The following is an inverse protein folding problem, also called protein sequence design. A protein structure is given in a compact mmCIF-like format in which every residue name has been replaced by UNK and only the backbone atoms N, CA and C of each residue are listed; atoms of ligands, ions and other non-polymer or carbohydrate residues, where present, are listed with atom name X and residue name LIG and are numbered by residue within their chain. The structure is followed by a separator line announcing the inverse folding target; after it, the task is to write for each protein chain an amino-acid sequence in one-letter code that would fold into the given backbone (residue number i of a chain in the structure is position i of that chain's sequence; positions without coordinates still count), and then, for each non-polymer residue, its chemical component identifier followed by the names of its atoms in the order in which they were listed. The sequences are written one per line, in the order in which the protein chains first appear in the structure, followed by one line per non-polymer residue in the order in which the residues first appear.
data_IF_409440833292
#
_entry.id   IF_409440833292
#
_cell.length_a   1.000
_cell.length_b   1.000
_cell.length_c   1.000
_cell.angle_alpha   90.00
_cell.angle_beta   90.00
_cell.angle_gamma   90.00
#
_symmetry.space_group_name_H-M   'P 1'
#
loop_
_entity.id
_entity.type
_entity.pdbx_description
1 polymer ?
#
# COMPACT_ATOMS: atom_id res chain seq x y z
N UNK A 1 -4.36 6.95 -6.76
CA UNK A 1 -3.07 6.98 -7.35
C UNK A 1 -2.62 6.52 -8.53
N UNK A 2 -3.20 5.22 -8.41
CA UNK A 2 -2.71 4.27 -9.26
C UNK A 2 -3.07 4.71 -11.02
N UNK A 3 -4.04 5.81 -11.24
CA UNK A 3 -4.52 6.61 -12.40
C UNK A 3 -4.04 7.79 -12.83
N UNK A 4 -2.50 7.85 -11.92
CA UNK A 4 -1.82 9.28 -12.29
C UNK A 4 -0.83 8.83 -12.53
N UNK A 5 -0.44 7.36 -12.79
CA UNK A 5 1.03 7.32 -13.65
C UNK A 5 0.87 7.67 -14.99
N UNK A 6 1.81 8.03 -15.40
CA UNK A 6 2.26 7.68 -17.27
C UNK A 6 3.02 6.67 -17.63
N UNK A 7 3.01 5.93 -16.58
CA UNK A 7 3.69 4.61 -17.35
C UNK A 7 3.05 3.73 -18.20
N UNK A 8 2.82 3.89 -19.60
CA UNK A 8 1.75 2.86 -20.38
C UNK A 8 2.06 1.66 -20.66
N UNK A 9 3.05 1.09 -19.67
CA UNK A 9 3.30 -0.28 -19.80
C UNK A 9 3.05 -1.12 -18.75
N UNK A 10 2.17 -0.25 -17.66
CA UNK A 10 0.83 -1.08 -16.34
C UNK A 10 -0.62 -0.81 -17.30
N UNK A 11 -1.25 -2.28 -16.59
CA UNK A 11 -2.12 -1.88 -16.59
C UNK A 11 -3.16 -1.44 -15.48
N UNK A 12 -3.39 -0.02 -16.05
CA UNK A 12 -3.65 0.90 -14.91
C UNK A 12 -5.04 0.22 -14.02
N UNK A 13 -5.77 -0.55 -15.05
CA UNK A 13 -7.39 -1.17 -14.25
C UNK A 13 -7.01 -2.02 -13.98
N UNK A 14 -5.72 -3.15 -13.53
CA UNK A 14 -5.66 -4.03 -12.87
C UNK A 14 -4.92 -3.06 -11.15
N UNK A 15 -4.23 -2.18 -11.50
CA UNK A 15 -3.58 -1.84 -10.77
C UNK A 15 -4.38 -1.04 -9.84
N UNK A 16 -5.98 -0.28 -9.95
CA UNK A 16 -6.80 0.21 -9.36
C UNK A 16 -7.56 -0.95 -8.71
N UNK A 17 -7.53 -2.00 -9.42
CA UNK A 17 -8.40 -3.43 -8.99
C UNK A 17 -8.08 -3.35 -7.38
N UNK A 18 -6.02 -3.83 -7.13
CA UNK A 18 -5.35 -4.55 -6.48
C UNK A 18 -5.49 -3.27 -5.78
N UNK A 19 -5.09 -2.20 -5.87
CA UNK A 19 -5.12 -1.14 -4.86
C UNK A 19 -6.73 -1.44 -3.95
N UNK A 20 -7.80 -1.97 -4.28
CA UNK A 20 -9.16 -1.96 -3.93
C UNK A 20 -9.28 -3.54 -2.62
N UNK A 21 -7.74 -4.15 -3.30
CA UNK A 21 -8.04 -5.32 -2.37
C UNK A 21 -7.09 -6.10 -1.41
N UNK A 22 -5.83 -5.17 -1.75
CA UNK A 22 -4.50 -5.04 -1.38
C UNK A 22 -4.77 -5.63 0.30
N UNK A 23 -5.44 -4.69 0.88
CA UNK A 23 -5.67 -4.64 2.32
C UNK A 23 -6.92 -5.24 3.17
N UNK A 24 -7.67 -5.93 1.89
CA UNK A 24 -8.86 -6.67 2.30
C UNK A 24 -8.80 -7.47 3.49
N UNK A 25 -8.24 -8.37 3.49
CA UNK A 25 -7.55 -8.92 4.55
C UNK A 25 -7.81 -8.57 6.36
N UNK A 26 -6.96 -7.58 6.16
CA UNK A 26 -7.04 -6.48 7.39
C UNK A 26 -8.80 -6.15 7.94
N UNK A 27 -9.97 -6.42 7.31
CA UNK A 27 -11.46 -5.97 7.82
C UNK A 27 -11.26 -7.12 8.29
N UNK A 28 -10.59 -8.61 8.84
CA UNK A 28 -10.67 -9.13 9.54
C UNK A 28 -9.36 -9.35 10.73
N UNK A 29 -8.61 -9.11 10.46
CA UNK A 29 -7.07 -9.51 11.02
C UNK A 29 -6.94 -8.24 11.67
N UNK A 30 -7.24 -7.34 11.20
CA UNK A 30 -6.99 -6.16 11.93
C UNK A 30 -5.55 -5.51 11.04
N UNK A 31 -5.66 -3.90 11.61
CA UNK A 31 -4.35 -3.60 10.27
C UNK A 31 -3.12 -3.97 11.69
N UNK A 32 -2.11 -4.77 11.78
CA UNK A 32 -1.63 -5.41 12.00
C UNK A 32 -0.06 -4.79 12.00
N UNK A 33 0.29 -3.47 12.76
CA UNK A 33 1.14 -2.37 12.95
C UNK A 33 2.52 -3.04 13.14
N UNK A 34 3.50 -3.04 12.42
CA UNK A 34 4.76 -3.32 13.17
C UNK A 34 5.31 -3.56 14.94
N UNK A 35 4.81 -2.57 15.57
CA UNK A 35 4.61 -1.97 17.02
C UNK A 35 4.16 -3.60 17.45
N UNK A 36 3.10 -3.93 17.15
CA UNK A 36 3.06 -5.30 17.66
C UNK A 36 3.37 -6.72 18.01
N UNK A 37 4.42 -6.62 17.29
CA UNK A 37 5.97 -7.90 17.32
C UNK A 37 5.30 -9.07 16.83
N UNK A 38 4.33 -9.19 15.79
CA UNK A 38 3.71 -10.16 15.66
C UNK A 38 4.67 -10.25 14.33
N UNK A 39 5.15 -11.79 13.95
CA UNK A 39 6.16 -11.78 12.53
C UNK A 39 5.61 -12.08 11.60
N UNK A 40 6.13 -11.21 10.98
CA UNK A 40 5.65 -11.32 9.22
C UNK A 40 4.89 -12.51 8.76
N UNK A 41 5.42 -13.78 8.74
CA UNK A 41 5.55 -15.20 8.45
C UNK A 41 3.34 -15.41 9.34
N UNK A 42 3.38 -15.07 10.68
CA UNK A 42 2.25 -15.04 11.25
C UNK A 42 1.37 -14.38 10.85
N UNK A 43 1.24 -13.08 10.50
CA UNK A 43 0.28 -11.50 9.94
C UNK A 43 0.11 -12.28 8.70
N UNK A 44 0.97 -12.91 7.54
CA UNK A 44 0.49 -13.84 6.30
C UNK A 44 -0.31 -14.36 6.31
N UNK A 45 0.28 -15.64 7.07
CA UNK A 45 -0.49 -16.77 7.08
C UNK A 45 -2.33 -16.52 7.73
N UNK A 46 -2.07 -15.40 8.61
CA UNK A 46 -3.47 -14.67 9.18
C UNK A 46 -4.71 -13.96 8.03
N UNK A 47 -3.33 -13.03 7.07
CA UNK A 47 -4.00 -12.50 6.13
C UNK A 47 -4.49 -13.75 4.86
N UNK A 48 -3.73 -14.95 4.62
CA UNK A 48 -4.33 -15.69 3.30
C UNK A 48 -5.48 -16.47 4.48
N UNK A 49 -5.70 -16.69 5.08
CA UNK A 49 -6.90 -17.48 5.61
C UNK A 49 -7.93 -16.67 5.91
N UNK A 50 -7.97 -15.33 6.08
CA UNK A 50 -8.60 -14.44 5.84
C UNK A 50 -9.41 -14.22 4.84
N UNK A 51 -8.37 -13.96 3.64
CA UNK A 51 -8.72 -14.43 1.85
C UNK A 51 -9.23 -15.64 1.77
N UNK A 52 -9.16 -17.02 2.19
CA UNK A 52 -9.74 -18.02 1.54
C UNK A 52 -10.79 -17.92 1.94
N UNK A 53 -11.20 -17.39 3.88
CA UNK A 53 -12.33 -17.51 3.94
C UNK A 53 -13.65 -16.71 3.66
N UNK A 54 -13.48 -14.99 2.87
CA UNK A 54 -13.82 -14.56 1.86
C UNK A 54 -13.70 -15.10 0.78
N UNK A 55 -13.16 -15.61 0.19
CA UNK A 55 -13.42 -16.10 -1.37
C UNK A 55 -14.23 -17.80 -1.15
N UNK A 56 -14.10 -18.61 -0.21
CA UNK A 56 -14.94 -19.85 -0.33
C UNK A 56 -16.31 -19.60 0.88
N UNK A 57 -16.03 -19.17 1.32
CA UNK A 57 -16.77 -19.31 2.09
C UNK A 57 -18.20 -17.93 2.56
N UNK A 58 -17.77 -16.81 1.94
CA UNK A 58 -18.57 -15.52 1.77
C UNK A 58 -18.93 -14.97 0.30
N UNK A 59 -18.33 -15.52 -0.45
CA UNK A 59 -18.60 -15.44 -1.99
C UNK A 59 -18.47 -16.55 -2.89
N UNK A 60 -18.62 -17.99 -2.07
CA UNK A 60 -18.96 -19.10 -2.83
C UNK A 60 -17.59 -19.08 -3.82
N UNK A 61 -16.68 -19.28 -3.82
CA UNK A 61 -15.82 -19.53 -5.49
C UNK A 61 -16.47 -19.01 -6.95
N UNK A 62 -16.79 -17.58 -6.70
CA UNK A 62 -17.46 -16.74 -7.61
C UNK A 62 -16.46 -16.51 -8.51
N UNK A 63 -16.62 -16.11 -9.94
CA UNK A 63 -15.58 -15.73 -10.86
C UNK A 63 -14.86 -14.80 -10.33
N UNK A 64 -15.71 -13.48 -9.40
CA UNK A 64 -15.31 -12.42 -8.90
C UNK A 64 -14.30 -12.97 -7.38
N UNK A 65 -14.74 -13.86 -7.10
CA UNK A 65 -14.02 -13.90 -6.02
C UNK A 65 -12.45 -14.64 -6.06
N UNK A 66 -12.63 -15.36 -7.00
CA UNK A 66 -11.13 -15.73 -7.77
C UNK A 66 -10.34 -15.06 -8.44
N UNK A 67 -10.85 -13.57 -9.04
CA UNK A 67 -10.14 -12.31 -8.82
C UNK A 67 -9.67 -11.72 -8.39
N UNK A 68 -9.96 -11.39 -6.92
CA UNK A 68 -9.90 -11.20 -5.33
C UNK A 68 -8.81 -11.97 -4.72
N UNK A 69 -8.75 -13.45 -4.72
CA UNK A 69 -7.82 -14.01 -4.67
C UNK A 69 -6.36 -13.85 -5.56
N UNK A 70 -6.34 -13.70 -6.50
CA UNK A 70 -5.39 -13.97 -7.76
C UNK A 70 -4.88 -12.47 -7.62
N UNK A 71 -5.64 -11.26 -7.49
CA UNK A 71 -4.84 -10.03 -7.09
C UNK A 71 -4.20 -9.97 -6.24
N UNK A 72 -4.84 -10.47 -4.78
CA UNK A 72 -4.61 -10.55 -3.42
C UNK A 72 -2.96 -11.22 -3.66
N UNK A 73 -2.83 -12.38 -4.37
CA UNK A 73 -1.74 -13.27 -4.31
C UNK A 73 -0.76 -12.81 -5.17
N UNK A 74 -1.15 -11.68 -6.16
CA UNK A 74 0.19 -11.52 -6.66
C UNK A 74 0.77 -10.11 -6.49
N UNK A 75 -0.42 -9.31 -5.38
CA UNK A 75 0.46 -7.78 -4.73
C UNK A 75 1.22 -8.35 -3.79
N UNK A 76 0.59 -9.50 -2.87
CA UNK A 76 1.71 -10.07 -1.69
C UNK A 76 2.82 -10.62 -2.33
N UNK A 77 3.11 -11.52 -3.46
CA UNK A 77 4.71 -12.07 -4.66
C UNK A 77 5.31 -10.62 -4.54
N UNK A 78 4.94 -9.88 -5.09
CA UNK A 78 5.47 -8.29 -5.24
C UNK A 78 6.51 -8.66 -6.63
N UNK A 79 6.07 -9.46 -7.32
CA UNK A 79 6.55 -9.94 -8.99
C UNK A 79 6.65 -8.93 -9.97
N UNK A 80 5.44 -8.80 -10.04
CA UNK A 80 4.83 -8.69 -11.45
C UNK A 80 5.00 -6.65 -11.50
N UNK A 81 5.22 -6.08 -12.55
CA UNK A 81 5.44 -4.58 -12.31
C UNK A 81 4.25 -4.12 -11.79
N UNK A 82 2.93 -4.54 -11.81
CA UNK A 82 1.73 -3.87 -11.55
C UNK A 82 1.83 -4.09 -9.89
N UNK A 83 2.15 -4.98 -9.02
CA UNK A 83 2.30 -5.78 -7.82
C UNK A 83 3.74 -4.17 -7.10
N UNK A 84 4.43 -4.41 -8.02
CA UNK A 84 5.61 -3.32 -7.33
C UNK A 84 4.77 -2.42 -7.42
N UNK A 85 4.44 -1.71 -8.42
CA UNK A 85 3.68 -0.08 -8.54
C UNK A 85 3.10 0.10 -7.46
N UNK A 86 1.54 -0.81 -7.10
CA UNK A 86 1.05 -0.48 -6.01
C UNK A 86 1.49 -1.09 -4.41
N UNK A 87 2.72 -1.43 -4.69
CA UNK A 87 3.52 -1.53 -3.36
C UNK A 87 4.45 -0.16 -3.06
N UNK A 88 4.61 0.43 -4.21
CA UNK A 88 5.10 1.61 -4.13
C UNK A 88 3.92 3.18 -3.42
N UNK A 89 2.70 3.02 -4.30
CA UNK A 89 1.80 3.90 -4.23
C UNK A 89 1.30 3.69 -2.51
N UNK A 90 1.23 2.61 -2.19
CA UNK A 90 0.95 2.21 -0.33
C UNK A 90 1.97 3.16 0.42
N UNK A 91 3.48 2.88 -0.38
CA UNK A 91 4.21 3.35 0.85
C UNK A 91 4.14 5.20 0.60
N UNK A 92 4.03 5.77 -0.93
CA UNK A 92 3.71 6.57 -0.91
C UNK A 92 2.41 7.62 -0.21
N UNK A 93 1.52 6.68 -0.36
CA UNK A 93 0.16 7.05 0.38
C UNK A 93 0.46 7.25 2.26
N UNK A 94 0.94 6.45 2.81
CA UNK A 94 1.49 6.59 4.23
C UNK A 94 2.43 7.60 4.38
N UNK A 95 3.49 7.94 3.70
CA UNK A 95 4.54 9.39 4.03
C UNK A 95 3.52 10.56 3.94
N UNK A 96 2.60 10.73 2.21
CA UNK A 96 1.92 11.68 2.26
C UNK A 96 0.62 11.89 3.00
N UNK A 97 0.22 10.94 3.84
CA UNK A 97 -0.91 11.07 5.15
C UNK A 97 -0.08 11.38 6.98
N UNK A 98 0.86 11.08 6.53
CA UNK A 98 2.27 11.15 7.86
C UNK A 98 2.27 12.47 7.61
N UNK A 99 2.77 13.51 6.36
CA UNK A 99 2.70 14.80 6.41
C UNK A 99 1.46 15.63 6.36
N UNK A 100 0.39 15.31 6.26
CA UNK A 100 -1.37 15.96 6.41
C UNK A 100 -1.07 15.78 7.62
N UNK A 101 -0.50 14.91 8.53
CA UNK A 101 -0.89 14.65 10.08
C UNK A 101 0.40 16.06 10.60
N UNK A 102 1.45 15.96 10.56
CA UNK A 102 2.37 16.56 10.80
C UNK A 102 1.82 18.15 10.82
N UNK A 103 0.97 19.01 9.58
CA UNK A 103 0.81 20.12 9.11
C UNK A 103 -0.49 20.23 10.30
N UNK A 104 -1.07 19.17 10.27
CA UNK A 104 -2.43 19.58 11.14
C UNK A 104 -2.06 19.64 12.69
N UNK A 105 -1.51 18.77 13.20
CA UNK A 105 -0.97 18.85 14.30
C UNK A 105 0.21 19.22 15.31
N UNK A 106 1.01 19.37 13.97
CA UNK A 106 2.36 19.66 14.67
C UNK A 106 3.16 18.57 15.59
N UNK A 107 2.84 17.46 14.86
CA UNK A 107 3.75 16.00 15.71
C UNK A 107 5.23 15.66 14.42
N UNK A 108 5.95 14.96 14.84
CA UNK A 108 7.12 14.81 14.37
C UNK A 108 6.80 13.43 14.31
N UNK A 109 6.76 12.95 12.54
CA UNK A 109 6.48 11.79 12.42
C UNK A 109 7.25 11.03 11.23
N UNK A 110 8.56 11.47 11.56
CA UNK A 110 9.46 11.01 10.77
C UNK A 110 10.05 9.41 10.40
N UNK A 111 9.64 8.77 11.32
CA UNK A 111 9.41 7.21 11.71
C UNK A 111 8.95 6.52 10.26
N UNK A 112 7.74 7.36 10.07
CA UNK A 112 6.85 7.09 8.28
C UNK A 112 7.43 7.00 7.05
N UNK A 113 8.18 8.50 7.29
CA UNK A 113 9.03 8.89 5.98
C UNK A 113 10.74 7.74 6.09
N UNK A 114 10.27 7.53 6.72
CA UNK A 114 12.32 6.59 7.12
C UNK A 114 11.92 5.04 6.55
N UNK A 115 10.72 4.71 7.05
CA UNK A 115 10.30 3.33 6.24
C UNK A 115 9.39 3.14 5.01
N UNK A 116 9.36 4.15 4.41
CA UNK A 116 8.50 4.56 3.32
C UNK A 116 8.82 4.78 1.97
N UNK A 117 9.86 5.63 1.93
CA UNK A 117 10.00 6.37 0.80
C UNK A 117 11.81 6.44 0.14
N UNK A 118 12.53 5.65 0.73
CA UNK A 118 13.98 4.95 0.65
C UNK A 118 13.51 3.82 -0.11
N UNK A 119 12.28 3.26 -0.01
CA UNK A 119 11.77 1.82 -0.54
C UNK A 119 10.94 1.95 -1.75
N UNK A 120 11.00 2.81 -2.56
CA UNK A 120 10.08 3.14 -3.44
C UNK A 120 11.00 3.08 -5.00
N UNK A 121 10.78 2.17 -6.23
CA UNK A 121 11.03 1.62 -7.08
C UNK A 121 10.68 2.50 -8.25
N UNK A 122 9.25 2.33 -8.47
CA UNK A 122 8.82 3.19 -9.66
C UNK A 122 9.09 4.70 -9.99
N UNK A 123 9.63 4.72 -11.14
CA UNK A 123 9.97 6.18 -11.28
C UNK A 123 9.14 7.21 -11.30
N UNK A 124 7.57 7.23 -11.31
CA UNK A 124 6.92 8.62 -11.21
C UNK A 124 7.12 8.39 -9.58
N UNK A 125 6.46 7.71 -8.89
CA UNK A 125 6.09 7.37 -7.79
C UNK A 125 7.58 8.21 -6.91
N UNK A 126 8.69 8.06 -7.08
CA UNK A 126 9.88 8.44 -6.89
C UNK A 126 10.09 9.97 -7.27
N UNK A 127 9.25 10.66 -8.14
CA UNK A 127 9.42 12.22 -8.36
C UNK A 127 8.22 12.08 -7.43
N UNK A 128 7.39 11.99 -7.29
CA UNK A 128 6.35 12.29 -6.32
C UNK A 128 6.61 12.37 -4.86
N UNK A 129 7.64 11.37 -4.26
CA UNK A 129 8.21 11.42 -2.95
C UNK A 129 9.48 12.26 -2.93
N UNK A 130 9.79 12.86 -3.72
CA UNK A 130 11.00 13.92 -4.02
C UNK A 130 10.29 15.43 -4.03
N UNK A 131 9.46 15.55 -4.42
CA UNK A 131 7.99 16.92 -4.23
C UNK A 131 8.16 16.63 -2.84
N UNK A 132 7.25 15.51 -2.18
CA UNK A 132 6.64 15.68 -0.93
C UNK A 132 7.53 15.70 -0.20
N UNK A 133 8.71 15.18 -0.13
CA UNK A 133 10.59 15.71 0.89
C UNK A 133 10.41 16.86 1.13
N UNK A 134 10.25 17.95 -0.76
CA UNK A 134 10.93 19.29 -0.50
C UNK A 134 9.54 20.18 0.01
N UNK A 135 8.26 19.89 -0.28
CA UNK A 135 7.06 20.03 0.79
C UNK A 135 7.58 20.18 1.76
N UNK A 136 7.42 19.47 2.55
CA UNK A 136 7.86 18.88 4.05
C UNK A 136 8.75 19.74 4.54
N UNK A 137 10.12 19.52 3.91
CA UNK A 137 11.13 20.30 4.42
C UNK A 137 10.63 22.20 4.24
N UNK A 138 9.85 22.58 3.74
CA UNK A 138 9.30 24.23 3.50
C UNK A 138 8.84 24.18 4.59
N UNK A 139 7.79 23.22 4.85
CA UNK A 139 6.76 23.25 5.98
C UNK A 139 7.76 23.84 7.43
N UNK A 140 8.13 22.68 7.25
CA UNK A 140 9.37 23.25 8.87
C UNK A 140 9.48 24.19 9.12
N UNK A 141 10.09 24.92 7.79
CA UNK A 141 11.05 26.06 8.01
C UNK A 141 9.94 27.19 7.96
N UNK A 142 8.65 26.80 8.01
CA UNK A 142 7.58 28.11 7.87
C UNK A 142 6.68 28.37 9.09
N UNK A 143 6.90 26.95 10.16
CA UNK A 143 6.05 26.80 11.54
C UNK A 143 6.97 26.96 12.58
#
# INVERSE_FOLDING_TARGET
MAMCTSDEKLDISKCVMMCLVHDLAEAHVGDIAPREGIPQDEKRRREAATIQNIVHDMLHDSPAAKQIEALWTEYEERKTPEARFVKDLDRFEMAAQAFEYERAHGKALQSFFDSSLPKIEHDDVKGWAEVLEVERAAAVYNA
#
